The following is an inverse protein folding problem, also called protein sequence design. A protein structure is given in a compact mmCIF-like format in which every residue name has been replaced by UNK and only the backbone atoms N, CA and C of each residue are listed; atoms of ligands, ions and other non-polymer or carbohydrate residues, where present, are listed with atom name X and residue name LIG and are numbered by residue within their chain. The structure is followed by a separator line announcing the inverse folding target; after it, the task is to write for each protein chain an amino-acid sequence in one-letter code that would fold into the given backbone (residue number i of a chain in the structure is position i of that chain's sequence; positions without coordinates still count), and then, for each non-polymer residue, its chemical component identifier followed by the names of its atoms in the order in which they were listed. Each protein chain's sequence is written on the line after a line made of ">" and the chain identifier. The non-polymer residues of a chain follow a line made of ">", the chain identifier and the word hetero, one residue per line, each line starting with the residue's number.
data_IF_352669285556
#
_entry.id   IF_352669285556
#
_cell.length_a   1.000
_cell.length_b   1.000
_cell.length_c   1.000
_cell.angle_alpha   90.00
_cell.angle_beta   90.00
_cell.angle_gamma   90.00
#
_symmetry.space_group_name_H-M   'P 1'
#
loop_
_entity.id
_entity.type
_entity.pdbx_description
1 polymer ?
#
# COMPACT_ATOMS: atom_id res chain seq x y z
N UNK A 1 -3.11 -9.77 3.78
CA UNK A 1 -2.19 -10.05 4.46
C UNK A 1 -1.99 -10.85 5.48
N UNK A 2 -3.23 -10.86 6.19
CA UNK A 2 -3.44 -11.63 7.60
C UNK A 2 -3.42 -13.10 7.29
N UNK A 3 -4.13 -13.60 6.24
CA UNK A 3 -4.04 -15.01 5.50
C UNK A 3 -2.71 -15.52 5.39
N UNK A 4 -1.39 -14.57 4.97
CA UNK A 4 -0.30 -14.86 4.32
C UNK A 4 0.40 -15.00 5.88
N UNK A 5 0.10 -13.79 6.93
CA UNK A 5 0.89 -14.54 8.44
C UNK A 5 0.59 -15.25 9.07
N UNK A 6 -1.00 -15.69 8.93
CA UNK A 6 -1.27 -16.71 10.10
C UNK A 6 -0.84 -18.48 9.36
N UNK A 7 -0.54 -18.17 7.90
CA UNK A 7 -0.28 -19.84 7.20
C UNK A 7 1.56 -20.15 7.39
N UNK A 8 1.73 -21.08 8.28
CA UNK A 8 3.17 -21.68 7.96
C UNK A 8 3.95 -21.71 6.77
N UNK A 9 2.69 -22.68 5.85
CA UNK A 9 3.11 -23.10 4.45
C UNK A 9 2.82 -21.71 4.09
N UNK A 10 3.72 -20.83 3.53
CA UNK A 10 3.27 -19.14 2.17
C UNK A 10 3.28 -19.85 0.85
N UNK A 11 3.93 -21.03 0.55
CA UNK A 11 4.12 -21.69 -0.79
C UNK A 11 2.90 -22.46 -1.23
N UNK A 12 2.01 -22.48 0.04
CA UNK A 12 0.51 -23.33 -0.50
C UNK A 12 -0.33 -21.76 -1.42
N UNK A 13 0.14 -20.78 -1.09
CA UNK A 13 -1.45 -19.91 -1.13
C UNK A 13 -0.25 -19.01 -2.43
N UNK A 14 0.88 -20.05 -3.28
CA UNK A 14 0.96 -19.68 -4.87
C UNK A 14 0.53 -20.99 -5.74
N UNK A 15 0.02 -22.01 -5.30
CA UNK A 15 -1.03 -22.68 -6.24
C UNK A 15 -2.11 -22.77 -5.93
N UNK A 16 -2.47 -23.43 -7.69
CA UNK A 16 -3.96 -23.19 -7.93
C UNK A 16 -4.99 -23.34 -6.81
N UNK A 17 -6.16 -22.44 -6.34
CA UNK A 17 -7.07 -22.98 -5.45
C UNK A 17 -7.57 -23.84 -5.86
N UNK A 18 -7.70 -24.92 -4.59
CA UNK A 18 -9.17 -26.29 -4.95
C UNK A 18 -9.72 -26.49 -3.57
N UNK A 19 -10.66 -26.66 -3.40
CA UNK A 19 -12.35 -26.55 -2.74
C UNK A 19 -11.12 -26.65 -1.17
N UNK A 20 -9.90 -27.51 -1.22
CA UNK A 20 -9.67 -28.69 0.11
C UNK A 20 -8.55 -27.43 0.28
N UNK A 21 -7.54 -26.82 -0.45
CA UNK A 21 -6.65 -26.05 -0.19
C UNK A 21 -7.07 -24.81 0.31
N UNK A 22 -8.02 -24.58 -0.04
CA UNK A 22 -8.88 -23.13 0.26
C UNK A 22 -9.44 -23.29 1.86
N UNK A 23 -10.37 -24.52 1.82
CA UNK A 23 -10.60 -24.79 3.41
C UNK A 23 -9.70 -25.05 4.50
N UNK A 24 -7.96 -25.68 4.31
CA UNK A 24 -7.16 -25.73 4.54
C UNK A 24 -5.95 -24.30 5.21
N UNK A 25 -6.25 -23.70 4.18
CA UNK A 25 -5.55 -22.34 4.21
C UNK A 25 -6.33 -21.65 5.14
N UNK A 26 -7.54 -21.74 4.63
CA UNK A 26 -8.53 -20.57 5.71
C UNK A 26 -8.60 -20.53 6.62
N UNK A 27 -8.96 -21.77 7.35
CA UNK A 27 -8.83 -22.04 8.53
C UNK A 27 -8.35 -21.60 9.64
N UNK A 28 -6.83 -21.15 9.76
CA UNK A 28 -6.16 -20.28 10.70
C UNK A 28 -6.59 -19.14 10.24
N UNK A 29 -7.03 -18.29 9.09
CA UNK A 29 -7.06 -16.92 9.44
C UNK A 29 -8.82 -16.90 9.89
N UNK A 30 -9.65 -17.27 9.57
CA UNK A 30 -11.26 -17.85 10.24
C UNK A 30 -10.60 -17.74 11.79
N UNK A 31 -9.93 -18.25 12.39
CA UNK A 31 -9.51 -18.70 13.63
C UNK A 31 -9.02 -17.52 13.94
N UNK A 32 -8.09 -16.73 13.72
CA UNK A 32 -7.41 -15.66 13.64
C UNK A 32 -8.72 -14.20 14.01
N UNK A 33 -9.57 -14.37 12.45
CA UNK A 33 -10.53 -13.23 12.53
C UNK A 33 -11.63 -13.23 13.66
N UNK A 34 -12.28 -14.05 14.33
CA UNK A 34 -12.88 -14.74 15.43
C UNK A 34 -12.04 -14.24 16.57
N UNK A 35 -11.13 -14.06 17.36
CA UNK A 35 -10.32 -13.70 17.85
C UNK A 35 -10.08 -12.24 18.09
N UNK A 36 -10.40 -11.84 17.06
CA UNK A 36 -9.61 -10.30 16.62
C UNK A 36 -10.92 -9.25 16.56
N UNK A 37 -12.05 -10.25 15.66
CA UNK A 37 -13.04 -9.61 15.95
C UNK A 37 -13.80 -8.94 16.97
N UNK A 38 -13.98 -8.83 18.07
CA UNK A 38 -14.39 -8.41 19.78
C UNK A 38 -13.30 -7.63 19.81
N UNK A 39 -12.05 -7.11 19.37
CA UNK A 39 -11.00 -6.57 19.95
C UNK A 39 -11.39 -5.38 18.75
N UNK A 40 -11.86 -5.35 17.97
CA UNK A 40 -11.92 -4.12 16.81
C UNK A 40 -13.14 -2.97 17.37
N UNK A 41 -12.48 -2.06 16.43
CA UNK A 41 -13.69 -0.75 17.05
C UNK A 41 -15.09 -1.07 16.91
N UNK A 42 -15.88 -0.29 18.28
CA UNK A 42 -17.24 -1.00 18.42
C UNK A 42 -17.62 -2.68 18.55
N UNK A 43 -16.36 -3.43 18.78
CA UNK A 43 -16.81 -4.93 19.46
C UNK A 43 -16.47 -5.40 18.15
N UNK A 44 -16.43 -4.85 16.47
CA UNK A 44 -15.88 -5.72 15.31
C UNK A 44 -17.73 -5.34 14.66
N UNK A 45 -18.64 -4.64 15.16
CA UNK A 45 -20.02 -5.29 14.53
C UNK A 45 -20.17 -3.48 13.53
N UNK A 46 -19.23 -3.05 13.78
CA UNK A 46 -19.00 -1.95 12.33
C UNK A 46 -18.23 -1.79 11.66
N UNK A 47 -18.14 -1.70 10.36
CA UNK A 47 -16.92 -0.94 10.15
C UNK A 47 -16.70 0.08 9.45
N UNK A 48 -15.25 0.64 9.36
CA UNK A 48 -15.80 1.80 8.47
C UNK A 48 -15.53 1.79 7.33
N UNK A 49 -16.51 3.12 6.23
CA UNK A 49 -16.90 2.80 4.67
C UNK A 49 -15.57 3.27 4.31
N UNK A 50 -14.85 4.24 4.61
CA UNK A 50 -13.98 5.14 3.73
C UNK A 50 -12.74 5.24 4.04
N UNK A 51 -11.63 5.10 3.31
CA UNK A 51 -10.21 5.70 3.68
C UNK A 51 -10.52 7.09 4.73
N UNK A 52 -11.12 8.11 3.93
CA UNK A 52 -11.25 9.33 4.29
C UNK A 52 -11.79 8.84 6.03
N UNK A 53 -12.85 8.55 5.82
CA UNK A 53 -13.66 8.87 7.33
C UNK A 53 -12.37 7.51 8.47
N UNK A 54 -11.75 6.89 8.33
CA UNK A 54 -10.74 6.14 8.69
C UNK A 54 -9.31 6.78 9.38
N UNK A 55 -9.21 8.04 8.28
CA UNK A 55 -8.14 9.22 8.62
C UNK A 55 -8.57 9.78 9.41
N UNK A 56 -9.92 10.20 9.30
CA UNK A 56 -10.81 11.50 10.48
C UNK A 56 -10.72 10.94 11.70
N UNK A 57 -10.75 9.24 11.94
CA UNK A 57 -11.18 8.76 13.40
C UNK A 57 -9.73 8.13 13.96
N UNK A 58 -8.54 8.25 12.99
CA UNK A 58 -7.35 8.19 13.55
C UNK A 58 -6.99 9.21 14.14
N UNK A 59 -7.29 10.50 13.25
CA UNK A 59 -6.78 12.28 14.17
C UNK A 59 -7.68 12.10 15.11
N UNK A 60 -8.85 11.37 15.07
CA UNK A 60 -9.41 12.08 16.40
C UNK A 60 -9.49 11.16 17.91
N UNK A 61 -8.18 10.54 17.35
CA UNK A 61 -7.84 9.34 18.58
C UNK A 61 -8.98 8.38 18.58
N UNK A 62 -10.32 8.06 18.32
CA UNK A 62 -11.04 6.97 18.07
C UNK A 62 -10.14 5.48 17.35
N UNK A 63 -9.39 5.51 16.32
CA UNK A 63 -8.68 4.06 16.21
C UNK A 63 -6.85 4.46 16.55
N UNK A 64 -6.36 3.24 17.08
CA UNK A 64 -5.40 3.17 17.01
C UNK A 64 -4.42 2.84 15.75
N UNK A 65 -5.12 1.91 15.26
CA UNK A 65 -4.77 1.30 14.11
C UNK A 65 -5.03 1.76 12.60
N UNK A 66 -4.85 1.75 11.92
CA UNK A 66 -5.37 1.68 10.70
C UNK A 66 -4.83 1.01 9.19
N UNK A 67 -5.71 0.57 8.48
CA UNK A 67 -5.08 0.42 7.35
C UNK A 67 -4.89 0.97 5.98
N UNK A 68 -3.74 0.77 5.04
CA UNK A 68 -3.88 1.95 3.89
C UNK A 68 -3.14 0.59 2.81
N UNK A 69 -3.21 1.31 1.40
CA UNK A 69 -2.42 0.56 0.48
C UNK A 69 -1.51 1.60 0.12
N UNK A 70 -1.18 2.99 0.70
CA UNK A 70 -0.15 3.82 0.39
C UNK A 70 0.46 3.58 1.63
N UNK A 71 2.00 2.89 1.27
CA UNK A 71 2.89 3.39 2.50
C UNK A 71 3.21 4.59 3.26
N UNK A 72 3.24 5.69 2.28
CA UNK A 72 3.74 6.93 2.61
C UNK A 72 2.74 7.29 3.20
N UNK A 73 1.38 6.96 3.54
CA UNK A 73 -0.16 7.89 3.78
C UNK A 73 0.08 8.64 4.85
N UNK A 74 0.72 7.88 6.13
CA UNK A 74 1.20 8.44 7.05
C UNK A 74 1.96 9.97 7.30
N UNK A 75 3.43 9.77 6.50
CA UNK A 75 4.21 10.92 5.67
C UNK A 75 3.35 12.14 5.48
N UNK A 76 2.43 11.53 4.47
CA UNK A 76 1.62 12.67 3.10
C UNK A 76 0.58 13.40 4.30
N UNK A 77 -0.06 12.40 5.34
CA UNK A 77 -1.01 13.07 6.18
C UNK A 77 -0.25 13.91 7.50
N UNK A 78 1.12 13.88 7.32
CA UNK A 78 1.60 14.66 8.69
C UNK A 78 1.82 15.55 8.13
N UNK A 79 2.58 15.54 6.96
CA UNK A 79 3.21 16.58 6.08
C UNK A 79 1.65 17.63 6.00
N UNK A 80 0.44 17.18 5.94
CA UNK A 80 -0.79 18.27 5.54
C UNK A 80 -1.10 18.37 6.84
N UNK A 81 -0.57 18.15 7.77
CA UNK A 81 -1.00 18.52 9.31
C UNK A 81 -2.61 17.96 9.50
N UNK A 82 -2.67 17.00 9.00
CA UNK A 82 -4.16 16.18 9.51
C UNK A 82 -3.56 15.09 10.73
N UNK A 83 -2.50 14.33 10.72
CA UNK A 83 -2.30 13.08 11.38
C UNK A 83 -1.02 13.93 12.48
N UNK A 84 -0.94 13.36 13.87
CA UNK A 84 0.05 13.50 15.10
C UNK A 84 1.80 13.09 14.17
N UNK A 85 2.63 14.01 14.66
CA UNK A 85 3.84 13.15 14.02
C UNK A 85 4.22 11.89 14.43
N UNK A 86 3.52 11.53 15.76
CA UNK A 86 3.84 10.09 16.61
C UNK A 86 2.82 9.07 15.67
N UNK A 87 2.18 9.35 14.70
CA UNK A 87 2.01 7.96 13.44
C UNK A 87 3.14 7.81 12.71
N UNK A 88 3.31 6.35 12.60
CA UNK A 88 3.75 5.50 12.05
C UNK A 88 3.49 4.94 11.17
N UNK A 89 4.00 4.42 9.61
CA UNK A 89 3.83 3.47 9.16
C UNK A 89 4.37 2.10 9.66
N UNK A 90 3.48 1.01 8.97
CA UNK A 90 4.46 -0.62 9.87
C UNK A 90 4.05 -1.49 8.16
N UNK A 91 5.08 -1.93 8.40
CA UNK A 91 5.63 -2.81 7.53
C UNK A 91 6.20 -4.15 7.88
N UNK A 92 5.11 -5.68 7.70
CA UNK A 92 5.17 -6.81 8.53
C UNK A 92 6.92 -7.10 8.00
N UNK A 93 7.48 -7.60 8.93
CA UNK A 93 8.92 -8.62 9.24
C UNK A 93 9.54 -9.40 7.98
N UNK A 94 8.18 -10.40 8.30
CA UNK A 94 7.63 -11.44 6.58
C UNK A 94 7.23 -10.57 5.40
N UNK A 95 7.44 -9.27 5.51
CA UNK A 95 6.99 -9.02 4.16
C UNK A 95 5.68 -8.67 3.60
N UNK A 96 5.30 -7.68 3.71
CA UNK A 96 4.04 -7.28 3.03
C UNK A 96 3.46 -7.00 1.82
N UNK A 97 2.46 -7.33 1.38
CA UNK A 97 1.26 -7.35 0.32
C UNK A 97 1.49 -6.11 -0.65
N UNK A 98 2.46 -5.69 -1.76
CA UNK A 98 2.67 -4.56 -2.63
C UNK A 98 1.60 -4.72 -3.13
N UNK A 99 1.53 -3.73 -3.97
CA UNK A 99 0.72 -3.12 -5.20
C UNK A 99 1.56 -2.29 -6.24
N UNK A 100 0.80 -2.59 -7.49
CA UNK A 100 1.33 -2.31 -8.13
C UNK A 100 0.19 -1.25 -9.36
N UNK A 101 0.36 -0.15 -9.63
CA UNK A 101 -0.70 0.61 -10.41
C UNK A 101 -0.07 -0.24 -12.32
N UNK A 102 -1.72 -0.37 -12.75
CA UNK A 102 -1.11 -0.74 -14.03
C UNK A 102 -1.71 0.26 -15.17
N UNK A 103 -1.55 0.65 -16.31
CA UNK A 103 -2.17 1.69 -17.05
C UNK A 103 -2.60 0.40 -18.55
N UNK A 104 -3.70 0.12 -19.00
CA UNK A 104 -4.25 -0.62 -19.96
C UNK A 104 -4.87 0.27 -21.43
N UNK A 105 -4.39 0.09 -22.28
CA UNK A 105 -5.01 0.80 -23.25
C UNK A 105 -5.49 -0.59 -23.96
N UNK A 106 -7.25 0.13 -24.18
CA UNK A 106 -8.27 -0.62 -24.82
C UNK A 106 -8.22 -1.03 -25.80
N UNK A 107 -8.54 -2.60 -26.77
CA UNK A 107 -8.26 -2.51 -27.82
C UNK A 107 -8.80 -1.64 -29.16
N UNK A 108 -10.11 -0.92 -28.47
CA UNK A 108 -11.12 0.03 -29.28
C UNK A 108 -10.93 1.37 -28.95
N UNK A 109 -9.39 1.74 -28.35
CA UNK A 109 -9.46 3.21 -28.20
C UNK A 109 -8.89 3.57 -29.23
N UNK A 110 -9.62 4.81 -29.45
CA UNK A 110 -9.29 5.31 -30.77
C UNK A 110 -7.78 6.35 -31.09
N UNK A 111 -7.22 6.95 -29.65
CA UNK A 111 -6.05 7.30 -29.91
C UNK A 111 -4.97 6.53 -29.17
N UNK A 112 -4.41 5.52 -29.72
CA UNK A 112 -4.05 4.20 -29.47
C UNK A 112 -2.35 4.79 -29.15
N UNK A 113 -1.57 5.60 -30.40
CA UNK A 113 -0.65 5.96 -30.33
C UNK A 113 -0.71 7.42 -28.88
N UNK A 114 -1.55 8.05 -29.02
CA UNK A 114 -1.32 9.47 -27.94
C UNK A 114 -1.40 8.64 -26.69
N UNK A 115 -1.86 7.52 -25.81
CA UNK A 115 -1.97 6.62 -25.19
C UNK A 115 -0.52 5.84 -24.91
N UNK A 116 0.00 5.33 -25.53
CA UNK A 116 1.43 5.26 -25.68
C UNK A 116 2.28 6.42 -25.38
N UNK A 117 2.48 7.45 -25.94
CA UNK A 117 3.21 8.25 -25.69
C UNK A 117 3.00 8.88 -24.20
N UNK A 118 1.50 8.71 -24.04
CA UNK A 118 0.88 9.30 -22.56
C UNK A 118 1.77 7.83 -21.56
N UNK A 119 1.74 6.93 -21.76
CA UNK A 119 2.21 5.62 -20.96
C UNK A 119 4.00 5.87 -20.94
N UNK A 120 4.49 5.60 -22.06
CA UNK A 120 5.74 5.99 -21.90
C UNK A 120 6.36 7.61 -21.48
N UNK A 121 5.73 8.58 -21.27
CA UNK A 121 6.01 9.76 -20.04
C UNK A 121 5.76 9.32 -18.70
N UNK A 122 5.00 8.62 -18.29
CA UNK A 122 3.83 7.99 -17.18
C UNK A 122 5.13 7.04 -16.48
N UNK A 123 5.92 6.13 -17.19
CA UNK A 123 7.31 5.54 -16.97
C UNK A 123 8.21 6.81 -16.54
N UNK A 124 8.77 8.05 -17.42
CA UNK A 124 9.57 8.17 -17.05
C UNK A 124 10.58 8.53 -15.85
N UNK A 125 11.46 8.74 -15.53
CA UNK A 125 12.43 9.08 -14.50
C UNK A 125 11.93 10.59 -13.89
N UNK A 126 11.30 11.04 -14.72
CA UNK A 126 10.82 12.62 -14.01
C UNK A 126 9.68 12.72 -13.52
N UNK A 127 8.51 11.93 -13.88
CA UNK A 127 6.76 11.49 -13.60
C UNK A 127 7.07 10.92 -12.68
N UNK A 128 7.59 9.32 -12.64
CA UNK A 128 8.04 8.91 -11.15
C UNK A 128 8.23 9.49 -10.36
N UNK A 129 9.81 9.90 -10.33
CA UNK A 129 10.12 11.13 -9.45
C UNK A 129 9.07 12.01 -8.53
N UNK A 130 8.43 12.96 -9.40
CA UNK A 130 7.21 13.18 -8.95
C UNK A 130 6.14 12.52 -8.57
N UNK A 131 5.69 11.83 -8.69
CA UNK A 131 4.74 10.57 -8.02
C UNK A 131 4.84 10.05 -6.82
N UNK A 132 6.33 9.50 -6.32
CA UNK A 132 7.23 9.03 -5.55
C UNK A 132 7.48 10.68 -4.61
N UNK A 133 7.17 11.85 -4.42
CA UNK A 133 7.50 13.06 -4.08
C UNK A 133 5.97 12.89 -3.22
N UNK A 134 6.50 13.00 -1.43
CA UNK A 134 5.75 13.17 -0.80
C UNK A 134 5.00 14.26 -0.85
N UNK A 135 5.50 15.73 -1.08
CA UNK A 135 4.53 16.76 -1.23
C UNK A 135 3.41 16.89 -2.18
N UNK A 136 3.50 15.83 -3.17
CA UNK A 136 2.60 15.94 -4.53
C UNK A 136 2.02 14.64 -4.28
N UNK A 137 2.35 13.26 -4.21
CA UNK A 137 1.38 12.40 -4.28
C UNK A 137 1.80 11.59 -3.38
N UNK A 138 3.40 11.07 -3.21
CA UNK A 138 3.79 9.97 -2.35
C UNK A 138 3.93 8.59 -2.22
N UNK A 139 3.32 8.63 -4.11
CA UNK A 139 3.15 6.78 -4.28
C UNK A 139 4.40 6.27 -4.52
N UNK A 140 5.06 5.16 -4.26
CA UNK A 140 6.65 4.62 -4.33
C UNK A 140 6.62 4.38 -6.04
N UNK A 141 7.91 4.55 -6.64
CA UNK A 141 7.98 4.04 -7.99
C UNK A 141 7.95 2.85 -8.43
N UNK A 142 7.68 2.24 -9.41
CA UNK A 142 7.63 1.43 -10.14
C UNK A 142 8.88 0.66 -10.98
N UNK A 143 9.75 2.00 -10.95
CA UNK A 143 11.03 1.71 -11.43
C UNK A 143 13.07 1.21 -10.58
N UNK A 144 13.20 0.80 -11.23
CA UNK A 144 14.41 -0.34 -10.62
C UNK A 144 15.68 0.87 -10.54
N UNK A 145 15.51 1.52 -9.31
CA UNK A 145 16.57 3.19 -9.23
C UNK A 145 17.79 2.56 -9.71
N UNK A 146 18.67 0.86 -8.79
CA UNK A 146 19.68 0.67 -9.58
C UNK A 146 19.82 0.34 -10.53
N UNK A 147 18.65 0.49 -12.19
CA UNK A 147 19.05 0.57 -13.34
C UNK A 147 19.42 1.99 -13.89
N UNK A 148 18.62 3.11 -12.93
CA UNK A 148 18.95 4.23 -13.77
C UNK A 148 19.91 4.82 -13.51
N UNK A 149 20.79 5.90 -14.64
CA UNK A 149 22.09 6.83 -14.36
C UNK A 149 21.45 7.70 -12.93
N UNK A 150 23.09 7.68 -12.53
CA UNK A 150 23.23 8.67 -11.23
C UNK A 150 22.55 9.99 -10.73
N UNK A 151 21.97 10.62 -12.32
CA UNK A 151 21.26 11.97 -12.28
C UNK A 151 20.00 11.90 -12.08
N UNK A 152 19.02 11.20 -12.84
CA UNK A 152 18.26 10.71 -12.83
C UNK A 152 17.60 9.75 -11.28
N UNK A 153 18.80 8.62 -10.68
CA UNK A 153 18.66 8.51 -9.67
C UNK A 153 18.53 9.57 -8.46
N UNK A 154 18.76 10.32 -8.51
CA UNK A 154 19.19 11.78 -7.77
C UNK A 154 17.82 12.15 -7.47
N UNK A 155 17.02 11.89 -8.41
CA UNK A 155 15.67 12.74 -8.04
C UNK A 155 15.13 12.11 -7.46
N UNK A 156 15.43 10.85 -6.79
CA UNK A 156 14.66 9.65 -5.55
C UNK A 156 15.01 10.12 -4.46
N UNK A 157 16.46 11.14 -4.43
CA UNK A 157 16.71 10.88 -3.04
C UNK A 157 16.61 12.32 -1.72
N UNK A 158 15.42 11.86 -1.65
CA UNK A 158 14.40 12.58 -0.89
C UNK A 158 15.03 12.02 0.75
N UNK A 159 14.85 12.99 1.71
CA UNK A 159 15.36 12.79 2.57
C UNK A 159 13.96 11.99 3.71
N UNK A 160 14.16 11.21 4.35
CA UNK A 160 13.29 10.51 4.87
C UNK A 160 12.17 11.26 6.15
N UNK A 161 11.04 10.94 5.81
CA UNK A 161 9.80 11.83 6.46
C UNK A 161 9.33 11.32 7.61
N UNK A 162 8.91 12.11 8.84
CA UNK A 162 8.12 11.26 9.75
C UNK A 162 6.88 10.64 9.22
N UNK A 163 6.32 9.48 9.73
CA UNK A 163 5.48 8.58 9.78
C UNK A 163 5.44 7.74 8.12
N UNK A 164 7.11 8.13 7.43
CA UNK A 164 7.53 7.67 6.25
C UNK A 164 7.89 5.79 6.86
N UNK A 165 7.65 4.85 5.65
CA UNK A 165 8.10 3.56 6.16
C UNK A 165 9.23 3.65 6.53
N UNK A 166 9.78 2.79 7.66
CA UNK A 166 11.20 2.58 7.48
C UNK A 166 11.44 1.10 6.95
N UNK A 167 12.05 0.95 5.49
CA UNK A 167 12.00 -0.13 4.82
C UNK A 167 13.82 -0.75 5.36
N UNK A 168 13.16 -1.45 6.68
CA UNK A 168 13.93 -2.46 7.46
C UNK A 168 14.67 -4.17 6.38
#
# INVERSE_FOLDING_TARGET
>A
QALVEVNADRGALYRPATPDALAKAGAPLWAYLDALHPHLWRGGKQFVQTSAAQRQMMSDGELLIALTFNPNEAANEIAAKRLADSVVSYQFTGGTIGNTHFLAIPFNAKAKEGAQVLANFLLSPEAQARKADIAQWGDPTVLALDKLPAAERARFSAKPLPGQVLQV
#
